data_IF_844906431362
#
_entry.id   IF_844906431362
#
_cell.length_a   1.000
_cell.length_b   1.000
_cell.length_c   1.000
_cell.angle_alpha   90.00
_cell.angle_beta   90.00
_cell.angle_gamma   90.00
#
_symmetry.space_group_name_H-M   'P 1'
#
loop_
_entity.id
_entity.type
_entity.pdbx_description
1 polymer ?
#
# COMPACT_ATOMS: atom_id res chain seq x y z
N UNK A 1 4.93 41.15 -26.17
CA UNK A 1 4.73 40.56 -24.24
C UNK A 1 3.42 40.01 -25.04
N UNK A 2 3.37 38.57 -25.26
CA UNK A 2 1.58 37.99 -25.37
C UNK A 2 1.00 38.03 -24.42
N UNK A 3 -0.41 38.58 -24.19
CA UNK A 3 -1.18 38.63 -23.72
C UNK A 3 -2.27 37.22 -23.12
N UNK A 4 -1.14 36.66 -22.77
CA UNK A 4 -1.88 35.02 -21.96
C UNK A 4 -1.97 35.34 -20.70
N UNK A 5 -2.94 34.54 -20.17
CA UNK A 5 -3.72 34.52 -19.26
C UNK A 5 -2.75 33.35 -18.13
N UNK A 6 -2.08 32.38 -19.11
CA UNK A 6 -0.81 31.71 -18.36
C UNK A 6 0.37 32.03 -17.83
N UNK A 7 0.82 33.22 -18.25
CA UNK A 7 2.21 34.37 -17.84
C UNK A 7 1.89 34.71 -16.34
N UNK A 8 0.64 34.30 -15.74
CA UNK A 8 0.10 34.57 -14.06
C UNK A 8 1.05 33.41 -13.75
N UNK A 9 1.12 32.53 -13.89
CA UNK A 9 1.71 31.28 -13.22
C UNK A 9 3.56 31.41 -13.07
N UNK A 10 4.17 32.14 -13.65
CA UNK A 10 5.34 32.89 -13.45
C UNK A 10 5.77 33.51 -12.34
N UNK A 11 6.58 32.45 -11.51
CA UNK A 11 6.95 33.21 -10.39
C UNK A 11 7.90 34.63 -11.06
N UNK A 12 7.32 35.79 -9.67
CA UNK A 12 7.92 37.44 -10.14
C UNK A 12 9.24 37.46 -10.13
N UNK A 13 10.12 37.71 -11.12
CA UNK A 13 11.39 37.62 -11.51
C UNK A 13 12.22 38.50 -9.62
N UNK A 14 12.72 37.95 -8.97
CA UNK A 14 13.78 38.56 -8.08
C UNK A 14 14.14 39.25 -9.10
N UNK A 15 14.14 40.86 -8.55
CA UNK A 15 15.26 41.60 -9.17
C UNK A 15 16.29 41.59 -8.12
N UNK A 16 17.17 40.29 -8.34
CA UNK A 16 18.40 40.06 -7.38
C UNK A 16 19.38 41.04 -8.16
N UNK A 17 19.72 42.52 -7.82
CA UNK A 17 20.86 43.61 -8.08
C UNK A 17 21.72 42.91 -8.37
N UNK A 18 22.08 43.52 -9.80
CA UNK A 18 23.68 43.01 -10.68
C UNK A 18 24.95 43.44 -9.59
N UNK A 19 25.32 42.37 -8.95
CA UNK A 19 26.47 41.89 -8.53
C UNK A 19 27.71 42.47 -9.18
N UNK A 20 27.75 43.92 -9.49
CA UNK A 20 29.56 44.09 -10.19
C UNK A 20 30.28 43.46 -9.45
N UNK A 21 31.26 42.32 -10.36
CA UNK A 21 32.40 42.26 -9.84
C UNK A 21 33.52 43.18 -10.01
N UNK A 22 33.87 43.53 -8.66
CA UNK A 22 35.33 44.47 -8.82
C UNK A 22 36.05 43.94 -9.38
N UNK A 23 36.72 44.76 -10.23
CA UNK A 23 37.63 44.21 -11.30
C UNK A 23 39.07 44.68 -10.48
N UNK A 24 39.90 44.10 -9.71
CA UNK A 24 41.13 44.49 -9.45
C UNK A 24 41.82 44.81 -10.47
N UNK A 25 42.33 46.23 -10.22
CA UNK A 25 43.88 46.76 -10.77
C UNK A 25 44.68 46.35 -10.41
N UNK A 26 45.88 46.21 -10.86
CA UNK A 26 47.19 46.41 -10.45
C UNK A 26 47.57 47.46 -11.20
N UNK A 27 48.17 48.60 -11.15
CA UNK A 27 48.78 49.72 -11.68
C UNK A 27 50.08 49.51 -11.98
N UNK A 28 50.20 50.04 -13.21
CA UNK A 28 51.42 50.08 -14.57
C UNK A 28 52.73 51.02 -13.96
N UNK A 29 53.80 50.67 -14.40
CA UNK A 29 55.02 51.66 -15.17
C UNK A 29 55.87 51.28 -15.65
N UNK A 30 56.55 50.74 -16.62
CA UNK A 30 57.73 50.19 -17.43
C UNK A 30 59.19 51.45 -17.17
N UNK A 31 60.11 51.51 -18.00
CA UNK A 31 59.74 49.87 -19.00
C UNK A 31 61.22 49.40 -19.30
N UNK A 32 61.77 48.76 -20.49
CA UNK A 32 63.01 48.53 -20.72
C UNK A 32 63.26 46.96 -21.20
N UNK A 33 64.25 46.73 -22.45
CA UNK A 33 64.87 45.67 -22.69
C UNK A 33 64.26 44.87 -24.25
N UNK A 34 64.65 44.91 -25.09
CA UNK A 34 64.86 44.03 -26.48
C UNK A 34 65.26 42.67 -26.51
N UNK A 35 64.58 42.18 -27.63
CA UNK A 35 65.21 41.32 -28.25
C UNK A 35 65.02 39.88 -28.50
N UNK A 36 64.27 38.92 -29.46
CA UNK A 36 64.31 37.59 -29.57
C UNK A 36 62.96 36.96 -30.31
N UNK A 37 62.65 36.85 -31.71
CA UNK A 37 62.27 35.75 -32.61
C UNK A 37 62.21 34.83 -32.15
N UNK A 38 61.05 33.93 -31.86
CA UNK A 38 61.08 32.48 -31.93
C UNK A 38 59.89 31.77 -32.25
N UNK A 39 59.94 31.25 -33.16
CA UNK A 39 58.62 30.37 -33.44
C UNK A 39 57.99 28.82 -32.96
N UNK A 40 56.87 28.99 -33.03
CA UNK A 40 55.85 28.10 -32.98
C UNK A 40 55.67 26.65 -32.20
N UNK A 41 54.94 26.38 -32.04
CA UNK A 41 54.70 24.86 -31.41
C UNK A 41 53.59 25.11 -30.48
N UNK A 42 52.27 25.08 -29.98
CA UNK A 42 51.21 25.09 -29.33
C UNK A 42 51.32 23.78 -28.28
N UNK A 43 51.59 24.15 -27.11
CA UNK A 43 50.65 22.95 -25.92
C UNK A 43 49.74 23.28 -25.23
N UNK A 44 48.97 22.69 -24.86
CA UNK A 44 47.95 23.15 -24.01
C UNK A 44 46.44 23.66 -23.64
N UNK A 45 45.67 22.64 -23.59
CA UNK A 45 44.48 23.00 -22.63
C UNK A 45 43.55 22.97 -23.49
N UNK A 46 42.68 22.09 -23.76
CA UNK A 46 40.81 21.98 -23.99
C UNK A 46 40.01 22.50 -22.93
N UNK A 47 39.70 23.97 -23.37
CA UNK A 47 38.22 24.08 -22.86
C UNK A 47 37.48 25.46 -23.46
N UNK A 48 36.31 25.23 -24.00
CA UNK A 48 35.23 26.19 -24.42
C UNK A 48 34.88 26.49 -25.94
N UNK A 49 34.60 25.46 -26.40
CA UNK A 49 34.20 25.30 -27.88
C UNK A 49 32.56 24.97 -27.80
N UNK A 50 31.84 25.35 -26.93
CA UNK A 50 30.21 24.96 -27.35
C UNK A 50 29.35 25.97 -26.62
N UNK A 51 29.89 27.34 -26.32
CA UNK A 51 29.31 28.61 -26.34
C UNK A 51 29.37 29.40 -26.80
N UNK A 52 29.42 29.37 -28.41
CA UNK A 52 29.57 30.54 -29.61
C UNK A 52 28.23 30.55 -30.30
N UNK A 53 27.33 31.16 -29.92
CA UNK A 53 26.49 31.12 -30.66
C UNK A 53 25.28 31.26 -29.87
N UNK A 54 24.84 31.66 -28.58
CA UNK A 54 23.67 32.05 -28.48
C UNK A 54 22.70 33.63 -28.52
N UNK A 55 22.57 33.03 -30.00
CA UNK A 55 21.56 34.00 -30.80
C UNK A 55 20.01 33.80 -30.08
N UNK A 56 19.65 34.85 -29.77
CA UNK A 56 18.11 34.99 -28.19
C UNK A 56 16.81 34.79 -29.17
N UNK A 57 16.80 33.22 -29.83
CA UNK A 57 15.49 32.76 -30.20
C UNK A 57 15.41 30.99 -29.65
N UNK A 58 15.93 30.78 -28.83
CA UNK A 58 16.23 29.34 -27.92
C UNK A 58 15.57 29.55 -26.73
N UNK A 59 15.16 28.53 -26.05
CA UNK A 59 14.24 28.68 -24.70
C UNK A 59 15.55 28.86 -23.72
N UNK A 60 15.02 29.76 -23.21
CA UNK A 60 16.41 29.98 -22.07
C UNK A 60 15.99 28.50 -20.92
N UNK A 61 17.35 27.65 -20.43
CA UNK A 61 16.92 26.83 -19.57
C UNK A 61 16.39 27.03 -18.14
N UNK A 62 15.10 26.46 -18.02
CA UNK A 62 14.85 27.08 -17.15
C UNK A 62 15.25 26.21 -15.69
N UNK A 63 16.19 25.36 -16.07
CA UNK A 63 16.80 24.83 -14.63
C UNK A 63 18.50 25.58 -14.83
N UNK A 64 18.64 25.51 -13.54
CA UNK A 64 20.31 26.64 -13.31
C UNK A 64 21.33 25.14 -13.27
N UNK A 65 22.12 25.81 -14.07
CA UNK A 65 23.50 24.89 -14.24
C UNK A 65 24.15 23.81 -12.91
N UNK A 66 23.54 22.93 -13.12
CA UNK A 66 23.89 21.53 -12.24
C UNK A 66 25.20 21.73 -12.03
N UNK A 67 25.65 22.06 -10.79
CA UNK A 67 27.35 21.57 -10.21
C UNK A 67 26.97 20.02 -9.93
N UNK A 68 27.49 19.42 -10.29
CA UNK A 68 27.65 17.89 -9.91
C UNK A 68 29.09 17.69 -8.68
N UNK A 69 28.86 18.12 -7.87
CA UNK A 69 29.48 17.86 -6.54
C UNK A 69 30.48 15.63 -6.64
N UNK A 70 29.54 14.72 -6.37
CA UNK A 70 30.03 13.81 -6.75
C UNK A 70 29.20 12.56 -7.07
N UNK A 71 29.49 11.73 -7.72
CA UNK A 71 28.41 10.62 -7.32
C UNK A 71 28.70 9.46 -6.56
N UNK A 72 29.92 9.53 -5.93
CA UNK A 72 29.94 8.71 -4.18
C UNK A 72 28.92 9.25 -3.56
N UNK A 73 28.06 8.37 -2.63
CA UNK A 73 27.92 8.42 -1.62
C UNK A 73 26.35 8.54 -1.70
N UNK A 74 25.74 8.45 -3.04
CA UNK A 74 24.62 9.43 -3.14
C UNK A 74 23.84 7.70 -3.63
N UNK A 75 22.25 8.05 -3.53
CA UNK A 75 21.48 6.94 -3.62
C UNK A 75 21.42 6.69 -5.32
N UNK A 76 22.02 4.95 -5.59
CA UNK A 76 21.82 4.53 -6.71
C UNK A 76 20.34 4.52 -7.44
N UNK A 77 19.47 4.76 -6.54
CA UNK A 77 17.40 4.56 -6.74
C UNK A 77 17.26 5.41 -6.25
N UNK A 78 16.19 6.65 -6.84
CA UNK A 78 16.10 7.50 -5.79
C UNK A 78 14.36 7.37 -5.30
N UNK A 79 14.79 7.26 -4.15
CA UNK A 79 13.42 6.91 -3.24
C UNK A 79 12.16 7.59 -3.41
N UNK A 80 11.28 6.99 -4.11
CA UNK A 80 9.47 7.56 -3.82
C UNK A 80 9.32 8.52 -2.64
N UNK A 81 8.61 9.13 -2.98
CA UNK A 81 8.12 10.49 -1.84
C UNK A 81 6.96 9.60 -1.22
N UNK A 82 6.67 8.65 -1.37
CA UNK A 82 5.41 7.92 -1.05
C UNK A 82 5.25 7.97 1.11
N UNK A 83 4.15 8.77 1.70
CA UNK A 83 4.37 8.71 3.01
C UNK A 83 3.28 7.40 3.58
N UNK A 84 3.02 8.21 4.95
CA UNK A 84 1.54 6.85 5.78
C UNK A 84 0.23 6.92 4.62
N UNK A 85 0.22 8.19 4.11
CA UNK A 85 -1.21 7.52 2.99
C UNK A 85 -1.20 6.62 2.61
N UNK A 86 -0.20 6.08 1.62
CA UNK A 86 0.00 5.23 0.44
C UNK A 86 0.14 3.91 1.67
N UNK A 87 0.44 3.88 2.68
CA UNK A 87 0.62 2.51 3.75
C UNK A 87 -0.59 2.19 4.34
N UNK A 88 -1.50 3.37 4.20
CA UNK A 88 -3.12 3.61 4.56
C UNK A 88 -3.72 3.07 3.51
N UNK A 89 -3.64 3.45 2.59
CA UNK A 89 -4.13 3.08 0.97
C UNK A 89 -4.15 1.43 1.10
N UNK A 90 -2.95 0.86 1.31
CA UNK A 90 -2.14 -0.31 1.08
C UNK A 90 -2.88 -1.29 1.76
N UNK A 91 -3.15 -0.81 3.01
CA UNK A 91 -3.69 -1.55 3.94
C UNK A 91 -5.74 -1.28 4.07
N UNK A 92 -5.98 -0.19 3.57
CA UNK A 92 -7.71 -0.33 3.43
C UNK A 92 -8.08 -0.77 2.29
N UNK A 93 -7.16 -0.59 0.96
CA UNK A 93 -7.89 -1.36 0.12
C UNK A 93 -7.77 -2.99 0.36
N UNK A 94 -6.83 -3.32 0.76
CA UNK A 94 -6.86 -5.02 1.27
C UNK A 94 -8.24 -5.35 2.31
N UNK A 95 -8.39 -4.29 2.98
CA UNK A 95 -8.79 -4.53 4.70
C UNK A 95 -11.04 -4.38 3.24
N UNK A 96 -10.81 -3.67 2.40
CA UNK A 96 -12.26 -3.49 1.81
C UNK A 96 -12.62 -4.83 0.46
N UNK A 97 -11.47 -4.88 -0.05
CA UNK A 97 -11.58 -6.26 -1.00
C UNK A 97 -11.97 -7.62 0.06
N UNK A 98 -11.34 -8.14 0.99
CA UNK A 98 -11.37 -8.72 1.99
C UNK A 98 -12.73 -8.62 2.17
N UNK A 99 -13.31 -7.67 3.20
CA UNK A 99 -14.61 -7.41 3.16
C UNK A 99 -15.66 -7.96 2.58
N UNK A 100 -15.42 -6.88 1.14
CA UNK A 100 -16.79 -7.60 0.10
C UNK A 100 -16.55 -8.61 -0.47
N UNK A 101 -15.81 -9.64 -0.11
CA UNK A 101 -15.70 -10.63 -0.38
C UNK A 101 -16.55 -11.73 0.65
N UNK A 102 -16.23 -11.27 1.92
CA UNK A 102 -17.14 -11.90 3.02
C UNK A 102 -18.22 -11.54 2.83
N UNK A 103 -18.95 -10.44 2.67
CA UNK A 103 -19.70 -9.83 2.51
C UNK A 103 -21.00 -10.28 1.13
N UNK A 104 -20.46 -11.21 0.19
CA UNK A 104 -21.00 -11.99 -1.12
C UNK A 104 -21.49 -12.97 -0.34
N UNK A 105 -20.63 -13.72 0.57
CA UNK A 105 -20.80 -14.88 1.74
C UNK A 105 -21.62 -14.53 2.43
N UNK A 106 -22.05 -13.54 3.11
CA UNK A 106 -22.63 -13.21 4.12
C UNK A 106 -23.77 -13.16 3.57
N UNK A 107 -24.02 -12.78 2.56
CA UNK A 107 -25.81 -12.75 2.00
C UNK A 107 -26.34 -13.65 1.59
N UNK A 108 -25.20 -14.46 0.96
CA UNK A 108 -26.14 -16.00 0.60
C UNK A 108 -25.63 -17.23 1.70
N UNK A 109 -25.46 -16.44 2.75
CA UNK A 109 -25.29 -18.26 3.45
C UNK A 109 -26.25 -17.61 4.85
N UNK A 110 -26.90 -16.24 4.61
CA UNK A 110 -27.78 -16.00 5.47
C UNK A 110 -27.54 -15.14 7.08
N UNK A 111 -26.65 -14.35 6.92
CA UNK A 111 -25.92 -13.93 7.82
C UNK A 111 -26.02 -12.48 8.00
N UNK A 112 -27.24 -11.78 8.55
CA UNK A 112 -27.33 -10.30 7.92
C UNK A 112 -26.55 -9.44 8.61
N UNK A 113 -25.82 -9.87 9.91
CA UNK A 113 -25.18 -8.55 10.75
C UNK A 113 -23.59 -8.56 10.19
N UNK A 114 -23.17 -9.97 9.90
CA UNK A 114 -21.93 -10.75 9.28
C UNK A 114 -22.11 -9.24 7.60
N UNK A 115 -23.05 -9.64 7.26
CA UNK A 115 -23.43 -8.94 5.89
C UNK A 115 -23.06 -7.05 5.77
N UNK A 116 -23.84 -6.46 7.16
CA UNK A 116 -23.77 -5.33 7.01
C UNK A 116 -22.37 -5.09 7.64
N UNK A 117 -21.94 -5.51 8.82
CA UNK A 117 -20.57 -5.13 9.27
C UNK A 117 -19.46 -5.24 8.03
N UNK A 118 -19.52 -6.23 6.60
CA UNK A 118 -18.42 -6.58 5.93
C UNK A 118 -18.63 -4.90 5.03
N UNK A 119 -20.13 -4.97 4.93
CA UNK A 119 -20.50 -3.63 3.59
C UNK A 119 -19.95 -2.58 4.14
N UNK A 120 -20.10 -2.11 5.38
CA UNK A 120 -19.79 -0.66 6.01
C UNK A 120 -18.34 -0.90 6.42
N UNK A 121 -18.02 -2.27 6.14
CA UNK A 121 -16.01 -1.95 6.71
C UNK A 121 -15.97 -1.54 5.02
N UNK A 122 -16.38 -2.18 3.81
CA UNK A 122 -15.75 -2.49 2.74
C UNK A 122 -16.22 -0.32 2.04
N UNK A 123 -16.82 0.00 2.30
CA UNK A 123 -16.98 1.33 2.14
C UNK A 123 -16.31 2.34 3.03
N UNK A 124 -16.00 2.35 3.86
CA UNK A 124 -15.90 3.04 5.02
C UNK A 124 -14.12 2.94 4.49
N UNK A 125 -13.70 2.00 4.18
CA UNK A 125 -11.91 1.46 4.21
C UNK A 125 -11.88 2.16 2.36
N UNK A 126 -12.86 2.17 1.60
CA UNK A 126 -12.37 2.58 0.23
C UNK A 126 -12.69 4.16 -0.18
N UNK A 127 -13.24 4.83 1.06
CA UNK A 127 -13.85 6.06 1.17
C UNK A 127 -12.56 6.75 1.95
N UNK A 128 -11.49 5.92 2.83
CA UNK A 128 -11.07 7.07 3.89
C UNK A 128 -9.08 6.63 2.87
N UNK A 129 -9.40 5.02 2.23
CA UNK A 129 -8.49 4.87 1.24
C UNK A 129 -8.60 5.25 0.44
N UNK A 130 -9.02 6.31 -0.62
CA UNK A 130 -9.34 6.95 -1.79
C UNK A 130 -9.05 8.69 -1.52
N UNK A 131 -9.14 8.75 -0.29
CA UNK A 131 -9.05 10.17 0.39
C UNK A 131 -7.74 10.07 0.69
N UNK A 132 -6.89 9.19 1.18
CA UNK A 132 -5.84 9.08 1.39
C UNK A 132 -5.03 9.18 0.48
N UNK A 133 -5.23 8.42 -0.87
CA UNK A 133 -4.35 8.42 -1.92
C UNK A 133 -5.09 9.77 -2.78
N UNK A 134 -6.30 10.71 -2.99
CA UNK A 134 -6.49 11.85 -3.21
C UNK A 134 -5.37 13.43 -2.53
N UNK A 135 -5.32 12.48 -1.17
CA UNK A 135 -4.06 13.50 -0.13
C UNK A 135 -2.65 13.48 -1.00
N UNK A 136 -2.64 12.15 -1.43
CA UNK A 136 -1.20 11.84 -2.04
C UNK A 136 -0.87 12.59 -3.28
N UNK A 137 -1.96 12.68 -4.15
CA UNK A 137 -2.01 13.59 -5.27
C UNK A 137 -1.33 14.91 -5.21
N UNK A 138 -0.30 15.19 -5.92
CA UNK A 138 0.17 16.79 -5.57
C UNK A 138 -0.89 17.83 -6.90
N UNK A 139 -1.67 17.38 -7.20
CA UNK A 139 -2.66 18.05 -8.21
C UNK A 139 -3.70 17.58 -8.59
N UNK A 140 -4.76 16.69 -7.51
CA UNK A 140 -5.61 16.25 -7.49
C UNK A 140 -7.29 16.20 -8.63
N UNK A 141 -7.10 17.74 -9.38
CA UNK A 141 -7.80 18.23 -10.43
C UNK A 141 -7.99 17.46 -11.75
N UNK A 142 -6.36 16.81 -11.87
CA UNK A 142 -6.01 16.04 -12.51
C UNK A 142 -6.13 14.92 -12.68
N UNK A 143 -6.82 14.18 -11.54
CA UNK A 143 -7.15 13.06 -11.86
C UNK A 143 -8.17 12.08 -12.94
N UNK A 144 -8.91 13.18 -13.32
CA UNK A 144 -9.87 12.56 -14.59
C UNK A 144 -8.86 12.42 -15.70
N UNK A 145 -7.70 12.81 -15.72
CA UNK A 145 -6.86 12.80 -16.96
C UNK A 145 -6.15 10.72 -16.97
N UNK A 146 -6.13 10.48 -15.14
CA UNK A 146 -5.49 9.08 -15.17
C UNK A 146 -6.79 8.11 -15.50
N UNK A 147 -7.92 8.40 -15.66
CA UNK A 147 -9.06 7.42 -16.08
C UNK A 147 -9.65 7.99 -17.81
N UNK A 148 -8.45 8.80 -18.18
CA UNK A 148 -8.70 8.50 -19.75
C UNK A 148 -7.78 7.01 -20.37
N UNK A 149 -6.81 7.05 -19.83
CA UNK A 149 -5.91 5.45 -20.33
C UNK A 149 -5.86 4.82 -19.57
N UNK A 150 -6.34 3.53 -20.43
CA UNK A 150 -5.96 1.85 -20.14
C UNK A 150 -4.91 1.05 -20.22
N UNK A 151 -4.00 0.99 -19.20
CA UNK A 151 -2.67 0.83 -19.95
C UNK A 151 -2.81 -0.79 -19.04
N UNK A 152 -2.84 -1.93 -19.73
CA UNK A 152 -2.76 -3.51 -19.18
C UNK A 152 -1.42 -3.55 -18.64
N UNK A 153 0.05 -2.81 -19.31
CA UNK A 153 1.31 -2.81 -18.42
C UNK A 153 1.50 -2.17 -17.88
N UNK A 154 0.54 -1.15 -16.86
CA UNK A 154 0.86 -0.47 -15.94
C UNK A 154 -0.56 -0.74 -14.70
N UNK A 155 0.65 -1.37 -13.83
CA UNK A 155 0.13 -1.36 -12.31
C UNK A 155 -0.94 -0.44 -12.29
N UNK A 156 -0.33 0.45 -12.26
CA UNK A 156 -1.03 2.42 -11.61
C UNK A 156 -2.79 2.71 -12.11
N UNK A 157 -2.12 1.98 -13.68
CA UNK A 157 -3.43 2.21 -14.34
C UNK A 157 -4.36 1.83 -14.57
N UNK A 158 -4.16 0.39 -14.05
CA UNK A 158 -5.22 -1.00 -13.48
C UNK A 158 -5.67 -0.76 -11.74
N UNK A 159 -4.98 0.12 -11.52
CA UNK A 159 -5.10 0.17 -9.82
C UNK A 159 -6.53 1.21 -10.01
N UNK A 160 -6.16 2.02 -10.78
CA UNK A 160 -7.53 3.25 -11.10
C UNK A 160 -8.86 2.59 -11.37
N UNK A 161 -8.27 1.91 -12.23
CA UNK A 161 -9.84 1.10 -12.94
C UNK A 161 -10.65 0.34 -12.36
N UNK A 162 -9.43 -0.92 -11.42
CA UNK A 162 -10.08 -2.09 -10.00
C UNK A 162 -10.74 -0.84 -9.07
N UNK A 163 -10.06 0.51 -8.63
CA UNK A 163 -11.02 0.97 -7.31
C UNK A 163 -12.51 1.55 -7.84
N UNK A 164 -11.96 2.00 -9.42
CA UNK A 164 -13.40 2.54 -9.85
C UNK A 164 -14.49 2.00 -9.67
N UNK A 165 -13.96 0.33 -10.57
CA UNK A 165 -15.09 -0.60 -10.58
C UNK A 165 -15.74 -0.72 -9.15
N UNK A 166 -14.55 -0.92 -8.30
CA UNK A 166 -14.94 -1.86 -7.14
C UNK A 166 -15.88 -0.37 -5.89
N UNK A 167 -15.60 0.65 -6.33
CA UNK A 167 -16.61 1.78 -5.77
C UNK A 167 -17.73 2.22 -6.18
N UNK A 168 -18.09 1.60 -7.38
CA UNK A 168 -19.59 1.85 -7.59
C UNK A 168 -19.81 0.63 -7.31
N UNK A 169 -20.13 -0.36 -7.58
CA UNK A 169 -21.03 -1.70 -6.54
C UNK A 169 -20.83 -1.40 -4.75
N UNK A 170 -19.51 -1.17 -4.47
CA UNK A 170 -19.77 -1.00 -3.52
C UNK A 170 -20.23 0.17 -2.45
N UNK A 171 -20.64 1.70 -3.34
CA UNK A 171 -21.21 2.62 -3.18
C UNK A 171 -22.76 2.06 -3.37
N UNK A 172 -22.85 1.50 -4.86
CA UNK A 172 -24.47 1.23 -4.58
C UNK A 172 -25.16 -0.16 -3.44
N UNK A 173 -23.58 -1.14 -2.23
CA UNK A 173 -24.31 -2.13 -1.57
C UNK A 173 -24.86 -0.57 -0.21
N UNK A 174 -23.52 -0.03 -0.20
CA UNK A 174 -23.76 0.96 0.85
C UNK A 174 -24.89 1.93 0.53
N UNK A 175 -25.25 2.32 -0.14
CA UNK A 175 -26.55 3.09 -0.51
C UNK A 175 -28.03 2.00 -0.06
N UNK A 176 -28.07 0.88 -0.29
CA UNK A 176 -28.89 -0.72 0.02
C UNK A 176 -28.87 -0.26 1.45
N UNK A 177 -27.87 -0.64 1.87
CA UNK A 177 -27.50 -0.97 3.75
C UNK A 177 -27.92 0.33 4.39
N UNK A 178 -27.54 1.89 3.99
CA UNK A 178 -27.72 2.80 4.34
C UNK A 178 -29.65 3.06 4.35
N UNK A 179 -29.79 2.57 3.28
CA UNK A 179 -31.89 2.35 3.24
C UNK A 179 -32.60 1.61 4.04
N UNK A 180 -31.85 0.68 4.50
CA UNK A 180 -32.36 -0.83 5.47
C UNK A 180 -32.03 -0.18 7.02
N UNK A 181 -30.90 0.87 7.81
CA UNK A 181 -30.51 0.82 8.54
C UNK A 181 -31.69 2.29 8.80
N UNK A 182 -31.79 3.04 8.23
CA UNK A 182 -32.92 3.96 8.50
C UNK A 182 -34.36 3.62 8.55
N UNK A 183 -34.43 2.37 8.30
CA UNK A 183 -35.68 1.80 8.11
C UNK A 183 -36.89 1.90 7.22
N UNK A 184 -36.03 2.52 5.61
CA UNK A 184 -37.03 2.71 4.52
C UNK A 184 -37.41 3.93 4.84
N UNK A 185 -37.15 4.43 5.50
CA UNK A 185 -37.52 6.18 5.72
C UNK A 185 -36.81 7.49 4.88
N UNK A 186 -35.96 6.84 3.94
CA UNK A 186 -35.58 7.90 2.81
C UNK A 186 -36.05 8.01 1.61
N UNK A 187 -36.49 8.95 1.37
CA UNK A 187 -37.70 9.69 0.18
C UNK A 187 -36.88 9.46 -1.04
N UNK A 188 -36.83 7.87 -1.30
CA UNK A 188 -36.39 7.00 -2.62
C UNK A 188 -37.50 6.81 -3.60
N UNK A 189 -38.52 7.00 -3.00
CA UNK A 189 -39.54 6.25 -4.20
C UNK A 189 -39.98 5.20 -5.16
N UNK A 190 -39.88 5.19 -6.32
CA UNK A 190 -39.87 4.17 -7.44
C UNK A 190 -38.21 3.55 -7.44
N UNK A 191 -37.76 4.76 -7.08
CA UNK A 191 -36.07 4.17 -7.52
C UNK A 191 -35.43 3.15 -6.33
N UNK A 192 -36.05 3.24 -5.34
CA UNK A 192 -35.59 1.83 -4.05
C UNK A 192 -36.29 0.60 -4.69
N UNK A 193 -37.19 0.27 -5.92
CA UNK A 193 -37.16 -0.81 -6.40
C UNK A 193 -35.89 -1.68 -7.15
N UNK A 194 -35.82 -0.11 -7.83
CA UNK A 194 -34.26 -0.30 -8.65
C UNK A 194 -32.81 -0.64 -7.58
N UNK A 195 -32.98 0.57 -7.00
CA UNK A 195 -31.82 -0.21 -5.83
C UNK A 195 -31.66 -1.29 -5.21
N UNK A 196 -32.52 -1.67 -4.97
CA UNK A 196 -32.64 -2.86 -4.35
C UNK A 196 -32.59 -4.09 -5.32
N UNK A 197 -33.04 -4.23 -6.16
CA UNK A 197 -32.66 -4.67 -7.65
C UNK A 197 -31.10 -4.99 -8.21
N UNK A 198 -30.48 -3.87 -7.44
CA UNK A 198 -28.91 -4.22 -7.88
C UNK A 198 -27.96 -4.68 -7.02
N UNK A 199 -28.99 -4.70 -5.60
CA UNK A 199 -28.00 -5.59 -4.53
C UNK A 199 -27.09 -6.75 -5.24
N UNK A 200 -28.22 -7.76 -5.83
CA UNK A 200 -27.26 -8.94 -6.44
C UNK A 200 -25.92 -8.69 -7.24
N UNK A 201 -26.46 -7.96 -8.25
CA UNK A 201 -25.56 -7.82 -9.29
C UNK A 201 -24.52 -6.80 -9.08
N UNK A 202 -24.25 -5.84 -8.18
CA UNK A 202 -23.42 -4.79 -7.22
C UNK A 202 -22.96 -5.90 -6.55
N UNK A 203 -23.02 -6.56 -5.34
CA UNK A 203 -22.37 -7.58 -5.10
C UNK A 203 -21.28 -8.73 -5.81
N UNK A 204 -21.73 -8.76 -6.76
CA UNK A 204 -20.99 -9.57 -7.87
C UNK A 204 -20.01 -8.84 -8.09
N UNK A 205 -20.35 -7.92 -9.20
CA UNK A 205 -19.33 -6.64 -9.45
C UNK A 205 -18.13 -6.48 -8.23
N UNK A 206 -18.42 -5.73 -7.07
CA UNK A 206 -17.54 -5.54 -6.31
C UNK A 206 -16.72 -6.58 -5.92
N UNK A 207 -17.02 -7.94 -5.84
CA UNK A 207 -16.63 -9.21 -5.71
C UNK A 207 -15.32 -9.34 -6.90
N UNK A 208 -16.01 -9.27 -7.66
CA UNK A 208 -15.00 -9.79 -8.93
C UNK A 208 -13.57 -8.51 -9.12
N UNK A 209 -13.76 -7.01 -8.39
CA UNK A 209 -12.95 -6.73 -8.48
C UNK A 209 -12.30 -6.36 -6.91
N UNK A 210 -12.82 -6.78 -6.11
CA UNK A 210 -12.33 -7.48 -4.42
C UNK A 210 -10.95 -7.91 -4.77
N UNK A 211 -10.71 -8.97 -5.29
CA UNK A 211 -9.44 -9.82 -5.51
C UNK A 211 -8.53 -9.43 -6.52
N UNK A 212 -8.57 -8.35 -7.11
CA UNK A 212 -7.54 -7.53 -7.69
C UNK A 212 -6.86 -6.58 -7.43
N UNK A 213 -8.28 -5.79 -6.25
CA UNK A 213 -8.02 -4.98 -5.23
C UNK A 213 -6.72 -5.25 -3.97
N UNK A 214 -7.03 -6.43 -3.34
CA UNK A 214 -6.58 -7.14 -2.78
C UNK A 214 -4.74 -7.11 -2.87
N UNK A 215 -5.11 -7.79 -4.66
CA UNK A 215 -3.77 -8.25 -4.67
C UNK A 215 -3.01 -7.23 -5.31
N UNK A 216 -3.16 -6.45 -6.34
CA UNK A 216 -2.53 -5.70 -7.38
C UNK A 216 -1.51 -4.74 -6.66
N UNK A 217 -2.04 -4.22 -5.76
CA UNK A 217 -1.31 -3.71 -4.78
C UNK A 217 0.68 -3.98 -4.65
N UNK A 218 0.36 -5.40 -4.10
CA UNK A 218 1.77 -5.92 -4.24
C UNK A 218 2.41 -6.00 -5.67
N UNK A 219 1.87 -6.33 -6.47
CA UNK A 219 2.75 -5.96 -7.73
C UNK A 219 2.83 -5.01 -8.27
N UNK A 220 2.09 -3.85 -8.05
CA UNK A 220 2.52 -2.65 -8.08
C UNK A 220 4.04 -2.01 -7.48
N UNK A 221 4.11 -2.39 -5.83
CA UNK A 221 5.27 -2.27 -5.57
C UNK A 221 6.18 -3.53 -6.30
N UNK A 222 6.05 -4.46 -6.04
CA UNK A 222 6.80 -5.65 -7.23
C UNK A 222 7.29 -5.00 -8.81
N UNK A 223 6.36 -4.05 -9.39
CA UNK A 223 7.23 -3.34 -10.14
C UNK A 223 8.09 -2.59 -10.58
N UNK A 224 8.35 -2.14 -9.07
CA UNK A 224 9.64 -0.61 -9.13
C UNK A 224 10.57 -1.39 -9.33
N UNK A 225 11.76 -0.24 -9.16
CA UNK A 225 13.08 -0.45 -9.31
C UNK A 225 13.94 -0.02 -7.44
N UNK A 226 13.02 -0.07 -7.23
CA UNK A 226 13.36 -0.11 -5.48
C UNK A 226 13.56 -1.52 -5.16
N UNK A 227 14.66 -1.61 -4.57
CA UNK A 227 15.40 -3.13 -4.59
C UNK A 227 14.50 -3.94 -3.59
N UNK A 228 14.55 -3.86 -2.24
CA UNK A 228 13.50 -5.05 -1.56
C UNK A 228 12.52 -4.76 -2.12
N UNK A 229 11.38 -3.93 -2.79
CA UNK A 229 10.01 -4.25 -3.01
C UNK A 229 10.16 -5.02 -4.27
N UNK A 230 10.90 -4.92 -5.71
CA UNK A 230 11.70 -5.91 -6.71
C UNK A 230 11.67 -7.51 -6.59
N UNK A 231 12.65 -7.60 -5.31
CA UNK A 231 12.75 -8.44 -5.33
C UNK A 231 11.86 -9.17 -4.70
N UNK A 232 10.80 -9.28 -3.61
CA UNK A 232 9.83 -8.85 -2.47
C UNK A 232 8.71 -9.21 -4.17
N UNK A 233 8.38 -8.55 -4.63
CA UNK A 233 7.83 -9.18 -5.82
C UNK A 233 7.85 -9.98 -6.55
N UNK A 234 9.01 -10.10 -7.39
CA UNK A 234 9.08 -11.40 -7.62
C UNK A 234 9.71 -12.93 -6.77
N UNK A 235 9.66 -12.75 -5.53
CA UNK A 235 9.53 -13.92 -4.63
C UNK A 235 8.01 -13.88 -3.59
N UNK A 236 7.11 -13.09 -4.18
CA UNK A 236 5.49 -13.15 -3.78
C UNK A 236 4.92 -12.62 -3.05
N UNK A 237 5.49 -11.24 -3.05
CA UNK A 237 4.40 -10.20 -1.93
C UNK A 237 3.13 -9.99 -2.58
N UNK A 238 3.00 -10.62 -3.45
CA UNK A 238 1.00 -10.24 -3.77
C UNK A 238 0.45 -11.78 -2.90
N UNK A 239 0.88 -12.39 -2.58
CA UNK A 239 0.91 -13.48 -1.73
C UNK A 239 0.93 -12.72 -0.44
N UNK A 240 1.80 -12.31 0.52
CA UNK A 240 1.75 -11.98 1.54
C UNK A 240 0.41 -10.89 1.64
N UNK A 241 0.35 -9.99 0.61
CA UNK A 241 -0.67 -8.92 0.57
C UNK A 241 -1.98 -9.49 0.63
N UNK A 242 -2.19 -10.26 -0.23
CA UNK A 242 -3.68 -11.40 -0.11
C UNK A 242 -3.85 -11.45 0.93
N UNK A 243 -2.92 -12.56 1.70
CA UNK A 243 -3.53 -13.31 2.91
C UNK A 243 -3.32 -12.30 4.08
N UNK A 244 -2.29 -10.98 3.91
CA UNK A 244 -3.20 -10.05 4.87
C UNK A 244 -4.23 -9.49 4.58
N UNK A 245 -4.85 -9.05 3.95
CA UNK A 245 -6.27 -8.62 3.18
C UNK A 245 -7.12 -9.42 3.70
N UNK A 246 -7.29 -10.89 3.69
CA UNK A 246 -7.79 -11.71 4.61
C UNK A 246 -8.27 -11.73 5.79
N UNK A 247 -6.98 -11.66 6.60
CA UNK A 247 -6.35 -11.32 8.16
C UNK A 247 -7.39 -10.03 8.62
N UNK A 248 -6.91 -8.97 8.14
CA UNK A 248 -7.73 -7.86 8.12
C UNK A 248 -9.09 -8.01 8.17
N UNK A 249 -9.46 -8.23 6.69
CA UNK A 249 -10.89 -8.68 6.50
C UNK A 249 -11.86 -9.28 7.91
N UNK A 250 -11.12 -10.60 8.14
CA UNK A 250 -11.52 -11.09 9.13
C UNK A 250 -11.80 -10.61 10.32
N UNK A 251 -10.56 -10.58 10.45
CA UNK A 251 -10.28 -9.79 11.87
C UNK A 251 -11.33 -8.70 12.15
N UNK A 252 -11.81 -7.48 11.32
CA UNK A 252 -12.60 -6.69 11.19
C UNK A 252 -14.18 -7.26 11.16
N UNK A 253 -14.63 -7.96 10.96
CA UNK A 253 -16.04 -8.79 11.23
C UNK A 253 -15.66 -9.54 12.59
N UNK A 254 -14.82 -9.96 12.90
CA UNK A 254 -15.01 -10.70 14.02
C UNK A 254 -14.94 -9.57 15.24
N UNK A 255 -14.33 -8.79 14.93
CA UNK A 255 -14.57 -7.09 15.62
C UNK A 255 -16.12 -6.81 16.03
N UNK A 256 -16.68 -6.57 14.43
CA UNK A 256 -17.89 -5.93 14.18
C UNK A 256 -18.87 -6.41 13.83
N UNK A 257 -19.16 -7.61 13.56
CA UNK A 257 -20.35 -8.68 13.50
C UNK A 257 -20.10 -9.51 15.09
N UNK A 258 -21.55 -9.90 15.33
CA UNK A 258 -21.76 -10.78 16.24
C UNK A 258 -21.09 -12.59 16.36
N UNK A 259 -20.68 -13.01 17.41
CA UNK A 259 -19.72 -14.43 17.57
C UNK A 259 -20.18 -14.94 16.56
N UNK A 260 -21.55 -15.14 16.88
CA UNK A 260 -22.93 -16.42 16.18
C UNK A 260 -22.71 -16.70 14.52
N UNK A 261 -22.44 -15.34 14.01
CA UNK A 261 -22.12 -15.10 12.59
C UNK A 261 -21.14 -15.03 11.95
N UNK A 262 -19.55 -14.83 12.81
CA UNK A 262 -18.69 -14.30 12.17
C UNK A 262 -17.70 -15.89 12.41
N UNK A 263 -18.11 -16.79 12.39
CA UNK A 263 -17.34 -18.52 11.57
C UNK A 263 -16.78 -18.47 10.65
N UNK A 264 -17.57 -17.74 9.03
CA UNK A 264 -16.39 -18.01 8.43
C UNK A 264 -15.38 -16.84 8.57
N UNK A 265 -15.61 -15.71 8.81
CA UNK A 265 -14.90 -14.39 8.82
C UNK A 265 -13.44 -15.37 9.28
N UNK A 266 -14.18 -16.28 10.69
CA UNK A 266 -12.42 -16.68 12.02
C UNK A 266 -11.80 -17.87 10.71
N UNK A 267 -12.42 -18.60 9.79
CA UNK A 267 -11.70 -19.65 9.27
C UNK A 267 -11.16 -18.69 8.06
N UNK A 268 -11.64 -17.58 7.47
CA UNK A 268 -10.97 -16.37 6.59
C UNK A 268 -9.36 -15.97 7.12
N UNK A 269 -9.68 -15.67 8.39
CA UNK A 269 -8.41 -14.80 9.91
C UNK A 269 -7.61 -15.86 9.35
N UNK A 270 -7.89 -16.87 10.11
CA UNK A 270 -6.98 -17.85 10.29
C UNK A 270 -6.32 -18.73 9.09
N UNK A 271 -7.36 -19.43 7.98
CA UNK A 271 -6.17 -19.42 6.58
C UNK A 271 -5.48 -18.37 6.25
N UNK A 272 -5.71 -16.67 6.00
CA UNK A 272 -4.96 -15.55 5.95
C UNK A 272 -3.93 -15.26 6.97
N UNK A 273 -3.87 -15.93 7.94
CA UNK A 273 -2.53 -15.88 9.23
C UNK A 273 -1.85 -16.91 9.00
N UNK A 274 -2.04 -18.52 8.34
CA UNK A 274 -1.51 -19.12 8.24
C UNK A 274 -0.62 -19.13 6.97
N UNK A 275 -1.18 -18.44 6.12
CA UNK A 275 -0.61 -17.83 4.35
C UNK A 275 0.22 -16.66 4.40
N UNK A 276 -0.25 -15.61 5.68
CA UNK A 276 0.65 -14.41 5.47
C UNK A 276 2.30 -15.42 5.91
N UNK A 277 2.19 -15.89 7.29
CA UNK A 277 3.10 -16.42 7.87
C UNK A 277 4.19 -17.26 6.73
N UNK A 278 3.18 -18.18 6.03
CA UNK A 278 4.26 -18.51 5.13
C UNK A 278 4.56 -17.94 3.77
N UNK A 279 3.70 -16.97 3.40
CA UNK A 279 4.41 -16.58 2.40
C UNK A 279 5.37 -15.38 2.72
N UNK A 280 5.49 -14.53 3.85
CA UNK A 280 6.36 -13.86 4.35
C UNK A 280 7.50 -14.51 4.50
N UNK A 281 7.74 -15.81 4.97
CA UNK A 281 9.14 -16.26 5.22
C UNK A 281 9.48 -17.12 3.91
N UNK A 282 8.64 -17.94 3.26
CA UNK A 282 8.76 -18.34 1.93
C UNK A 282 10.06 -17.13 0.77
N UNK A 283 8.76 -15.53 0.89
CA UNK A 283 9.13 -14.15 0.16
C UNK A 283 10.86 -14.59 0.48
N UNK A 284 11.21 -13.81 1.85
CA UNK A 284 12.37 -13.74 2.62
C UNK A 284 13.17 -14.80 2.33
N UNK A 285 13.28 -15.99 1.96
CA UNK A 285 14.03 -17.38 1.92
C UNK A 285 14.67 -17.10 0.66
N UNK A 286 13.61 -16.49 -0.86
CA UNK A 286 14.15 -16.45 -1.99
C UNK A 286 14.76 -15.21 -2.67
N UNK A 287 14.84 -13.85 -1.21
CA UNK A 287 15.39 -12.77 -1.36
C UNK A 287 16.66 -12.74 -1.23
N UNK A 288 17.78 -12.14 -1.87
CA UNK A 288 19.16 -11.50 -1.23
C UNK A 288 19.25 -11.44 0.08
N UNK A 289 20.17 -11.82 1.12
CA UNK A 289 20.53 -11.81 2.34
C UNK A 289 20.14 -9.85 2.05
N UNK A 290 21.25 -8.82 1.21
CA UNK A 290 21.36 -7.67 1.25
C UNK A 290 19.62 -7.17 1.23
N UNK A 291 18.84 -7.81 0.09
CA UNK A 291 17.61 -7.12 -0.37
C UNK A 291 16.53 -7.30 1.27
N UNK A 292 16.69 -8.63 1.87
CA UNK A 292 15.96 -9.13 3.48
C UNK A 292 16.45 -7.73 4.39
N UNK A 293 17.22 -7.14 4.83
CA UNK A 293 17.97 -6.72 5.68
C UNK A 293 16.94 -5.29 6.38
N UNK A 294 16.55 -4.66 5.25
CA UNK A 294 15.75 -3.97 5.59
C UNK A 294 14.06 -4.32 6.09
N UNK A 295 13.81 -5.61 5.57
CA UNK A 295 12.61 -6.16 6.30
C UNK A 295 12.78 -6.80 7.92
N UNK A 296 13.86 -7.34 7.98
CA UNK A 296 14.20 -7.78 9.25
C UNK A 296 14.63 -6.50 10.54
N UNK A 297 15.37 -5.32 9.98
CA UNK A 297 16.26 -4.84 10.73
C UNK A 297 15.63 -3.40 10.69
N UNK A 298 16.27 -2.32 11.72
CA UNK A 298 15.47 -0.98 11.67
C UNK A 298 14.22 -0.96 12.29
N UNK A 299 13.91 0.70 11.59
CA UNK A 299 11.88 0.72 12.24
C UNK A 299 11.16 -0.07 11.64
N UNK A 300 11.36 -0.43 10.60
CA UNK A 300 10.41 -1.21 9.30
C UNK A 300 10.42 -2.67 9.55
N UNK A 301 11.12 -3.29 10.28
CA UNK A 301 11.53 -4.96 10.43
C UNK A 301 11.17 -4.83 12.20
N UNK A 302 10.99 -3.53 13.01
CA UNK A 302 10.36 -3.88 14.40
C UNK A 302 8.86 -3.77 13.97
N UNK A 303 8.30 -3.12 12.73
CA UNK A 303 6.92 -3.26 12.58
C UNK A 303 6.52 -3.95 11.97
N UNK A 304 7.15 -5.16 11.40
CA UNK A 304 7.12 -6.13 10.66
C UNK A 304 7.59 -7.54 12.10
N UNK A 305 8.02 -7.14 13.08
CA UNK A 305 8.40 -8.30 13.99
C UNK A 305 6.95 -7.53 14.84
N UNK A 306 6.27 -6.73 14.91
CA UNK A 306 4.95 -6.00 16.09
C UNK A 306 4.05 -6.99 14.79
N UNK A 307 4.12 -6.94 13.91
CA UNK A 307 2.98 -7.59 12.99
C UNK A 307 2.61 -8.85 12.94
N UNK A 308 4.12 -10.09 12.93
CA UNK A 308 4.05 -11.86 13.20
C UNK A 308 3.54 -11.51 14.90
N UNK A 309 3.73 -10.98 16.05
CA UNK A 309 3.58 -10.63 17.26
C UNK A 309 2.00 -10.27 17.48
N UNK A 310 1.17 -10.02 16.80
CA UNK A 310 -0.09 -9.49 16.60
C UNK A 310 -0.81 -10.79 15.76
N UNK A 311 0.03 -10.99 14.92
CA UNK A 311 -0.73 -11.72 14.08
C UNK A 311 -0.83 -13.28 14.66
N UNK A 312 -0.27 -13.80 15.34
CA UNK A 312 0.09 -14.80 16.29
C UNK A 312 -0.81 -14.95 17.61
N UNK A 313 -1.00 -13.86 18.08
CA UNK A 313 -1.56 -13.62 19.32
C UNK A 313 -3.34 -13.84 18.81
N UNK A 314 -3.70 -12.64 17.53
CA UNK A 314 -4.44 -12.54 17.35
C UNK A 314 -5.60 -14.14 16.69
N UNK A 315 -4.55 -14.64 15.74
CA UNK A 315 -5.00 -16.00 15.41
C UNK A 315 -5.03 -16.95 16.30
N UNK A 316 -4.02 -17.20 17.66
CA UNK A 316 -4.52 -18.01 18.43
C UNK A 316 -5.85 -17.35 19.19
N UNK A 317 -5.92 -16.00 19.43
CA UNK A 317 -7.33 -16.08 20.11
C UNK A 317 -8.46 -15.96 19.62
N UNK A 318 -8.11 -15.66 18.01
CA UNK A 318 -9.70 -16.17 16.59
C UNK A 318 -9.69 -17.81 17.21
N UNK A 319 -8.76 -18.90 17.00
CA UNK A 319 -8.88 -20.23 17.50
C UNK A 319 -9.42 -20.51 18.53
N UNK A 320 -9.35 -20.14 19.68
CA UNK A 320 -10.07 -19.80 21.15
C UNK A 320 -12.03 -19.32 20.47
N UNK A 321 -11.85 -18.74 20.42
CA UNK A 321 -13.27 -17.78 19.97
C UNK A 321 -13.91 -18.98 19.33
N UNK A 322 -13.36 -19.91 18.01
CA UNK A 322 -13.79 -20.74 17.15
C UNK A 322 -14.18 -22.26 18.00
N UNK A 323 -13.20 -22.65 19.13
CA UNK A 323 -13.42 -23.57 19.82
C UNK A 323 -14.93 -23.57 20.90
N UNK A 324 -14.70 -21.99 21.43
CA UNK A 324 -15.26 -21.58 22.27
C UNK A 324 -16.95 -21.39 21.64
N UNK A 325 -17.40 -20.76 20.66
CA UNK A 325 -18.26 -21.04 19.87
C UNK A 325 -18.71 -22.34 19.82
N UNK A 326 -17.75 -23.13 19.11
CA UNK A 326 -18.33 -24.58 18.83
C UNK A 326 -19.31 -25.84 20.16
N UNK A 327 -18.10 -25.30 21.16
CA UNK A 327 -18.68 -26.32 22.41
C UNK A 327 -19.80 -25.60 23.11
N UNK A 328 -20.21 -24.08 23.05
CA UNK A 328 -21.13 -23.51 23.22
C UNK A 328 -22.62 -24.04 22.78
N UNK A 329 -22.50 -23.93 21.02
CA UNK A 329 -23.48 -24.97 20.22
C UNK A 329 -23.98 -25.75 20.80
N UNK A 330 -22.89 -27.26 21.09
CA UNK A 330 -23.37 -28.49 21.54
C UNK A 330 -23.91 -28.53 22.88
N UNK A 331 -23.91 -27.26 24.12
CA UNK A 331 -24.29 -27.60 24.79
C UNK A 331 -25.81 -27.13 25.02
N UNK A 332 -26.07 -26.39 24.17
CA UNK A 332 -27.45 -25.61 23.94
C UNK A 332 -28.43 -26.91 23.24
N UNK A 333 -27.43 -27.66 22.15
CA UNK A 333 -28.44 -28.59 21.79
C UNK A 333 -28.85 -29.90 22.29
N UNK A 334 -28.20 -30.13 23.80
CA UNK A 334 -28.54 -30.97 24.92
C UNK A 334 -29.42 -30.60 25.87
N UNK A 335 -29.84 -29.55 25.80
CA UNK A 335 -30.40 -28.71 26.72
C UNK A 335 -32.14 -29.02 26.06
N UNK A 336 -32.28 -29.59 25.15
CA UNK A 336 -33.62 -28.69 24.91
C UNK A 336 -35.13 -30.07 25.23
N UNK A 337 -34.09 -31.50 25.63
CA UNK A 337 -35.05 -32.13 26.34
C UNK A 337 -35.30 -32.97 27.30
N UNK A 338 -36.02 -32.13 28.16
CA UNK A 338 -36.75 -32.82 29.58
C UNK A 338 -37.26 -31.47 30.04
N UNK A 339 -39.13 -31.86 29.74
CA UNK A 339 -39.92 -30.61 30.61
C UNK A 339 -39.70 -30.98 32.23
N UNK A 340 -39.84 -29.83 32.92
CA UNK A 340 -40.77 -29.89 34.33
C UNK A 340 -40.49 -28.55 34.62
N UNK A 341 -41.99 -27.61 34.42
CA UNK A 341 -42.14 -26.07 34.49
C UNK A 341 -41.96 -25.91 35.81
N UNK A 342 -41.85 -26.33 37.33
CA UNK A 342 -41.28 -25.42 38.67
C UNK A 342 -39.84 -24.64 38.71
N UNK A 343 -39.34 -25.49 38.83
CA UNK A 343 -37.91 -25.48 39.02
C UNK A 343 -36.60 -24.77 38.07
N UNK A 344 -37.41 -24.29 36.83
CA UNK A 344 -36.37 -24.13 35.28
C UNK A 344 -36.27 -22.61 35.72
N UNK A 345 -37.33 -21.44 36.85
CA UNK A 345 -37.02 -20.15 37.19
C UNK A 345 -35.86 -19.84 37.71
N UNK A 346 -35.45 -20.22 38.45
CA UNK A 346 -34.35 -19.98 39.54
C UNK A 346 -32.56 -20.90 38.89
N UNK A 347 -33.02 -21.77 38.19
CA UNK A 347 -32.15 -22.29 37.44
C UNK A 347 -31.72 -21.99 36.25
N UNK A 348 -32.68 -21.12 35.65
CA UNK A 348 -32.54 -20.39 34.38
C UNK A 348 -31.98 -19.01 34.53
N UNK A 349 -32.05 -18.84 36.09
CA UNK A 349 -31.57 -17.66 36.25
C UNK A 349 -29.84 -17.42 36.51
N UNK A 350 -29.42 -18.54 36.84
CA UNK A 350 -27.95 -18.64 37.06
C UNK A 350 -27.49 -19.27 36.31
N UNK A 351 -27.99 -20.16 35.23
CA UNK A 351 -27.90 -20.81 33.93
C UNK A 351 -27.47 -19.52 32.90
N UNK A 352 -28.25 -18.58 33.04
CA UNK A 352 -28.86 -17.33 31.97
C UNK A 352 -28.02 -15.87 32.19
N UNK A 353 -27.06 -16.13 33.83
CA UNK A 353 -26.04 -15.44 34.20
C UNK A 353 -24.69 -15.64 34.20
N UNK A 354 -24.53 -17.35 33.78
CA UNK A 354 -22.96 -17.35 33.66
C UNK A 354 -22.94 -17.48 32.18
N UNK A 355 -24.28 -17.24 31.25
CA UNK A 355 -24.29 -17.73 30.16
C UNK A 355 -23.99 -16.30 29.05
N UNK A 356 -24.58 -15.35 30.01
CA UNK A 356 -24.45 -13.91 29.85
C UNK A 356 -22.91 -13.15 29.86
N UNK A 357 -22.42 -13.71 31.13
CA UNK A 357 -20.54 -13.88 31.26
C UNK A 357 -19.81 -14.46 30.43
N UNK A 358 -20.29 -16.06 29.94
CA UNK A 358 -19.30 -16.43 28.42
C UNK A 358 -19.78 -15.95 27.72
N UNK A 359 -20.80 -15.23 27.15
CA UNK A 359 -20.85 -14.57 26.03
C UNK A 359 -20.66 -13.04 25.75
N UNK A 360 -20.44 -12.64 26.75
CA UNK A 360 -19.81 -11.31 26.68
C UNK A 360 -18.06 -11.74 26.20
N UNK A 361 -17.36 -12.39 27.29
CA UNK A 361 -16.02 -12.93 27.31
C UNK A 361 -15.54 -13.62 26.20
N UNK A 362 -16.58 -13.88 25.33
CA UNK A 362 -16.36 -14.58 23.88
C UNK A 362 -16.27 -13.46 22.53
N UNK A 363 -17.14 -12.77 23.17
CA UNK A 363 -17.82 -11.03 22.29
C UNK A 363 -16.18 -10.51 22.89
N UNK A 364 -15.68 -10.15 23.71
CA UNK A 364 -14.66 -9.56 23.77
C UNK A 364 -13.20 -9.97 23.83
N UNK A 365 -13.05 -11.64 23.76
CA UNK A 365 -12.24 -11.84 22.80
C UNK A 365 -12.02 -11.71 21.57
N UNK A 366 -13.42 -11.95 20.95
CA UNK A 366 -13.64 -11.66 19.45
C UNK A 366 -13.14 -10.48 19.01
N UNK A 367 -13.48 -9.52 19.63
CA UNK A 367 -13.24 -7.73 19.34
C UNK A 367 -11.50 -7.46 19.75
N UNK A 368 -11.43 -8.36 21.00
CA UNK A 368 -9.48 -7.88 20.82
C UNK A 368 -8.27 -9.18 19.57
N UNK A 369 -9.19 -10.33 19.73
CA UNK A 369 -8.43 -10.68 19.12
C UNK A 369 -8.68 -10.04 16.73
N UNK A 370 -9.83 -9.87 16.79
CA UNK A 370 -9.93 -9.26 15.41
C UNK A 370 -9.32 -7.76 15.07
N UNK A 371 -9.05 -7.40 16.43
CA UNK A 371 -8.37 -5.78 16.32
C UNK A 371 -6.75 -5.91 15.88
N UNK A 372 -6.52 -7.04 16.96
CA UNK A 372 -4.83 -7.05 16.58
C UNK A 372 -4.76 -7.84 15.51
N UNK A 373 -5.60 -8.67 14.54
CA UNK A 373 -5.23 -9.11 13.43
C UNK A 373 -5.68 -7.89 12.39
N UNK A 374 -6.54 -7.11 12.49
CA UNK A 374 -6.58 -5.35 11.82
C UNK A 374 -5.23 -4.96 11.55
N UNK A 375 -4.85 -4.49 12.94
CA UNK A 375 -3.37 -3.71 13.38
C UNK A 375 -2.51 -4.89 12.97
N UNK A 376 -2.00 -6.11 12.67
CA UNK A 376 -0.73 -6.92 12.41
C UNK A 376 -0.67 -6.76 10.96
N UNK A 377 -2.01 -6.73 9.82
CA UNK A 377 -2.08 -6.52 8.74
C UNK A 377 -1.77 -4.96 8.00
N UNK A 378 -1.90 -4.04 9.43
CA UNK A 378 -1.45 -2.72 8.78
C UNK A 378 -0.30 -2.88 9.34
N UNK A 379 0.42 -2.94 9.78
CA UNK A 379 1.99 -3.23 10.32
C UNK A 379 2.28 -4.05 9.15
N UNK A 380 1.87 -4.79 8.57
CA UNK A 380 2.80 -5.40 7.68
C UNK A 380 2.75 -4.76 6.52
N UNK A 381 1.49 -3.78 6.28
CA UNK A 381 1.64 -2.51 4.90
C UNK A 381 2.94 -1.48 4.82
N UNK A 382 2.88 -1.31 6.43
CA UNK A 382 3.87 0.21 6.74
C UNK A 382 5.10 -0.51 6.74
N UNK A 383 5.12 -1.38 7.14
CA UNK A 383 6.32 -2.21 7.50
C UNK A 383 7.36 -2.49 6.25
N UNK A 384 6.56 -3.31 5.29
CA UNK A 384 6.90 -3.29 3.83
C UNK A 384 7.22 -2.42 2.43
N UNK A 385 6.25 -0.77 3.23
CA UNK A 385 6.54 0.34 2.01
C UNK A 385 7.41 1.16 2.83
N UNK A 386 8.14 1.19 3.95
CA UNK A 386 8.98 1.61 4.90
C UNK A 386 10.42 0.76 4.84
N UNK A 387 10.44 -0.79 4.64
CA UNK A 387 11.59 -0.94 3.92
C UNK A 387 12.48 -1.22 2.50
N UNK A 388 11.09 -0.49 1.91
CA UNK A 388 11.49 -0.29 0.51
C UNK A 388 11.97 0.94 0.35
N UNK A 389 11.34 1.93 1.24
CA UNK A 389 12.03 3.29 0.97
C UNK A 389 13.49 3.31 1.55
N UNK A 390 13.62 2.59 2.79
CA UNK A 390 15.04 2.48 3.52
C UNK A 390 16.01 2.01 2.61
N UNK A 391 15.07 1.02 1.64
CA UNK A 391 16.42 0.40 0.89
C UNK A 391 16.72 0.78 -0.27
N UNK A 392 16.16 2.08 -0.44
CA UNK A 392 17.09 3.07 -1.43
C UNK A 392 18.34 3.77 -0.77
N UNK A 393 18.20 3.70 0.45
CA UNK A 393 19.21 4.61 1.43
C UNK A 393 20.95 4.22 0.76
N UNK A 394 20.94 2.82 1.26
CA UNK A 394 22.11 2.45 0.74
C UNK A 394 22.27 1.67 -0.26
N UNK A 395 23.56 2.01 -1.33
CA UNK A 395 23.85 1.40 -2.17
C UNK A 395 23.53 -0.22 -2.44
N UNK A 396 24.78 -0.58 -1.07
CA UNK A 396 24.73 -2.16 -1.12
C UNK A 396 23.21 -3.03 -1.85
N UNK A 397 22.26 -2.43 -1.38
CA UNK A 397 20.99 -2.92 -1.43
C UNK A 397 20.56 -3.06 -2.99
N UNK A 398 21.30 -2.37 -4.39
CA UNK A 398 21.06 -2.77 -5.19
C UNK A 398 22.52 -3.62 -5.46
N UNK A 399 23.47 -2.90 -5.25
CA UNK A 399 24.91 -3.27 -5.90
C UNK A 399 25.65 -4.80 -5.38
N UNK A 400 24.93 -5.47 -4.31
CA UNK A 400 25.40 -6.55 -3.85
C UNK A 400 24.45 -7.84 -4.58
N UNK A 401 23.06 -7.95 -4.61
CA UNK A 401 22.53 -8.49 -5.48
C UNK A 401 22.77 -8.94 -6.81
N UNK A 402 22.89 -7.38 -7.30
CA UNK A 402 23.36 -7.59 -8.78
C UNK A 402 24.80 -8.22 -9.17
N UNK A 403 25.85 -8.19 -8.24
CA UNK A 403 27.00 -8.84 -8.21
C UNK A 403 26.69 -10.37 -8.15
N UNK A 404 26.10 -10.89 -7.16
CA UNK A 404 25.81 -12.15 -6.66
C UNK A 404 25.56 -12.71 -7.82
N UNK A 405 24.20 -11.85 -8.83
CA UNK A 405 23.64 -12.56 -9.63
C UNK A 405 24.81 -12.84 -11.03
N UNK A 406 25.61 -12.02 -10.99
CA UNK A 406 26.73 -11.76 -11.77
C UNK A 406 27.42 -13.11 -12.27
N UNK A 407 27.84 -13.32 -10.65
CA UNK A 407 28.93 -14.54 -10.34
C UNK A 407 28.27 -15.41 -10.49
N UNK A 408 27.01 -15.61 -10.24
CA UNK A 408 26.21 -16.65 -10.63
C UNK A 408 26.34 -17.39 -11.99
N UNK A 409 26.14 -15.71 -12.65
CA UNK A 409 26.31 -15.83 -14.52
C UNK A 409 27.18 -16.90 -15.16
N UNK A 410 28.32 -15.83 -14.15
CA UNK A 410 29.53 -16.35 -14.86
C UNK A 410 29.71 -17.84 -14.58
N UNK A 411 29.93 -18.34 -13.21
CA UNK A 411 30.04 -19.57 -12.90
C UNK A 411 29.30 -20.58 -13.82
N UNK A 412 27.89 -20.27 -14.24
CA UNK A 412 27.39 -20.87 -15.39
C UNK A 412 28.20 -20.85 -16.76
N UNK A 413 29.40 -20.32 -17.21
CA UNK A 413 29.88 -20.14 -18.13
C UNK A 413 29.31 -19.02 -19.10
N UNK A 414 28.12 -18.63 -18.62
CA UNK A 414 27.76 -16.63 -19.41
C UNK A 414 28.46 -15.76 -19.11
N UNK A 415 29.65 -15.49 -19.98
CA UNK A 415 30.82 -14.61 -19.98
C UNK A 415 30.46 -13.27 -20.58
N UNK A 416 29.87 -13.50 -22.00
CA UNK A 416 29.30 -12.09 -22.68
C UNK A 416 28.52 -11.13 -22.31
N UNK A 417 28.11 -11.32 -21.27
CA UNK A 417 26.74 -10.05 -20.86
C UNK A 417 27.41 -9.25 -19.58
N UNK A 418 28.29 -8.65 -20.03
CA UNK A 418 28.53 -7.76 -19.07
C UNK A 418 28.16 -6.41 -18.81
N UNK A 419 27.48 -5.94 -17.93
CA UNK A 419 27.13 -4.31 -18.08
C UNK A 419 28.50 -3.70 -17.24
N UNK A 420 29.27 -4.05 -17.55
CA UNK A 420 30.55 -3.51 -17.08
C UNK A 420 32.11 -3.86 -18.16
N UNK A 421 31.90 -2.67 -18.99
CA UNK A 421 33.29 -2.44 -19.70
C UNK A 421 34.01 -1.87 -18.82
N UNK A 422 35.21 -2.55 -18.65
CA UNK A 422 36.36 -2.42 -17.81
C UNK A 422 36.65 -3.51 -16.99
N UNK A 423 37.89 -4.66 -17.19
CA UNK A 423 38.94 -4.38 -18.26
C UNK A 423 39.04 -5.09 -19.31
#
# INVERSE_FOLDING_TARGET
>A
MSTSEYDSYRPPELDRGRKKRRRGGRPGSGPGGNGGAGRGGGGGGGQGWKNRGADGNREMPMVEDVEFSSYYGRSIVKAPPWGDEIALYLFLGGLAGGSSLLGLGAQFSDRPQLRIATRLTAITATGVGGAALVADLGRPERFLNMMRVFKVSSPMSLGTWILSGFGVGSGVLAAIEADRLTGLRLPLGPLRSLLHAMETPAAFESALFATPLAAYTGALLGDTAVPTWNAAGRNGLSYVFVSSAAVAAGGAAMALAPVRETGPARLLALAGAAGEAFAMNRMKQGMHPAEVDPLEDGEPGRKLHRAEKLLIAGAIGTAAVEVGARVFTEKLGRGGSTGVAGLAVRVAGAAGRRSWKTRAALRAVSVVSGAALAAASAYTRFGVLEAGIESTKDPRHVVEPQRARLEERRARGIVDDSITTGV
#
